data_IF_580589774218
#
_entry.id   IF_580589774218
#
_cell.length_a   1.000
_cell.length_b   1.000
_cell.length_c   1.000
_cell.angle_alpha   90.00
_cell.angle_beta   90.00
_cell.angle_gamma   90.00
#
_symmetry.space_group_name_H-M   'P 1'
#
loop_
_entity.id
_entity.type
_entity.pdbx_description
1 polymer ?
#
# COMPACT_ATOMS: atom_id res chain seq x y z
N UNK A 1 24.91 3.52 -5.84
CA UNK A 1 24.55 4.14 -5.44
C UNK A 1 23.96 4.92 -7.22
N UNK A 2 22.26 5.00 -6.73
CA UNK A 2 21.75 5.26 -8.14
C UNK A 2 21.43 6.72 -8.12
N UNK A 3 20.90 7.43 -7.37
CA UNK A 3 20.37 9.03 -7.25
C UNK A 3 19.87 9.28 -6.04
N UNK A 4 20.16 10.74 -5.82
CA UNK A 4 19.48 11.22 -4.66
C UNK A 4 18.55 12.33 -4.58
N UNK A 5 17.90 12.81 -3.97
CA UNK A 5 17.43 14.17 -4.11
C UNK A 5 18.14 15.60 -3.67
N UNK A 6 17.44 16.32 -4.46
CA UNK A 6 18.57 17.79 -4.74
C UNK A 6 18.47 18.61 -3.44
N UNK A 7 17.27 18.32 -3.61
CA UNK A 7 16.69 19.73 -2.03
C UNK A 7 16.54 18.81 -0.97
N UNK A 8 16.58 19.54 0.35
CA UNK A 8 15.83 18.96 1.15
C UNK A 8 14.70 18.62 1.48
N UNK A 9 13.77 17.81 1.73
CA UNK A 9 12.53 17.51 2.24
C UNK A 9 12.82 17.28 3.81
N UNK A 10 11.45 18.27 4.11
CA UNK A 10 10.73 18.70 5.54
C UNK A 10 9.16 18.10 5.63
N UNK A 11 9.03 17.44 6.70
CA UNK A 11 8.04 17.17 7.20
C UNK A 11 7.82 17.34 8.70
N UNK A 12 6.81 18.13 8.87
CA UNK A 12 6.54 18.38 10.81
C UNK A 12 5.73 17.11 11.37
N UNK A 13 6.11 16.80 12.71
CA UNK A 13 5.51 15.75 13.51
C UNK A 13 4.70 16.00 14.46
N UNK A 14 3.30 15.42 14.30
CA UNK A 14 1.93 15.87 14.54
C UNK A 14 2.55 15.59 16.58
N UNK A 15 1.94 16.78 17.19
CA UNK A 15 2.25 16.46 18.67
C UNK A 15 1.38 15.21 19.30
N UNK A 16 0.41 14.53 18.68
CA UNK A 16 0.32 13.13 18.86
C UNK A 16 1.11 12.10 19.25
N UNK A 17 2.30 12.25 18.25
CA UNK A 17 3.01 11.30 17.72
C UNK A 17 4.99 11.56 18.49
N UNK A 18 4.27 13.03 19.01
CA UNK A 18 5.92 13.22 19.81
C UNK A 18 5.62 12.28 21.32
N UNK A 19 6.62 11.63 21.81
CA UNK A 19 6.89 11.31 23.70
C UNK A 19 7.16 12.40 23.88
N UNK A 20 5.90 12.37 25.47
CA UNK A 20 5.43 13.18 26.31
C UNK A 20 6.83 14.00 26.91
N UNK A 21 8.24 13.44 27.24
CA UNK A 21 9.80 14.08 27.32
C UNK A 21 9.81 14.56 26.59
N UNK A 22 9.48 14.67 24.89
CA UNK A 22 10.18 15.67 23.96
C UNK A 22 9.21 16.60 23.01
N UNK A 23 7.82 16.73 23.80
CA UNK A 23 7.28 17.78 23.61
C UNK A 23 7.77 19.39 23.49
N UNK A 24 7.63 20.07 22.73
CA UNK A 24 7.63 21.48 22.53
C UNK A 24 9.33 21.48 22.12
N UNK A 25 10.27 20.25 22.05
CA UNK A 25 11.40 20.46 21.57
C UNK A 25 12.13 19.65 19.97
N UNK A 26 11.07 18.82 19.73
CA UNK A 26 10.65 18.10 18.86
C UNK A 26 9.46 18.43 17.59
N UNK A 27 9.99 18.72 16.61
CA UNK A 27 8.99 19.50 15.38
C UNK A 27 9.16 18.52 14.42
N UNK A 28 10.25 17.68 13.90
CA UNK A 28 10.00 17.22 12.77
C UNK A 28 11.26 17.02 12.01
N UNK A 29 11.81 16.60 10.87
CA UNK A 29 12.26 16.21 10.22
C UNK A 29 13.21 17.20 8.81
N UNK A 30 14.24 16.94 8.54
CA UNK A 30 14.69 17.54 7.12
C UNK A 30 15.54 16.38 6.51
N UNK A 31 15.54 15.65 5.37
CA UNK A 31 15.81 14.66 5.26
C UNK A 31 16.21 14.93 3.51
N UNK A 32 17.17 13.92 3.46
CA UNK A 32 17.56 13.65 1.45
C UNK A 32 17.36 12.45 1.48
N UNK A 33 17.19 12.02 0.50
CA UNK A 33 16.49 10.53 0.31
C UNK A 33 17.27 10.21 -1.08
N UNK A 34 17.72 8.82 -0.91
CA UNK A 34 18.57 8.28 -1.79
C UNK A 34 17.71 7.07 -2.24
N UNK A 35 18.36 6.88 -3.64
CA UNK A 35 18.10 6.01 -4.62
C UNK A 35 19.37 4.77 -4.23
N UNK A 36 18.95 3.53 -4.52
CA UNK A 36 20.24 2.00 -3.91
C UNK A 36 19.34 1.03 -5.07
N UNK A 37 20.20 0.94 -5.15
CA UNK A 37 20.51 -0.93 -5.99
C UNK A 37 21.07 -1.55 -4.96
N UNK A 38 20.36 -2.22 -4.75
CA UNK A 38 20.49 -4.01 -4.09
C UNK A 38 21.84 -4.71 -5.01
N UNK A 39 22.84 -4.56 -4.86
CA UNK A 39 23.70 -5.33 -6.12
C UNK A 39 23.85 -7.16 -5.83
N UNK A 40 24.01 -7.50 -3.75
CA UNK A 40 24.02 -8.32 -3.52
C UNK A 40 23.06 -9.16 -3.65
N UNK A 41 22.62 -10.28 -2.32
CA UNK A 41 21.55 -11.23 -2.41
C UNK A 41 20.83 -10.45 -1.67
N UNK A 42 19.42 -11.19 -1.66
CA UNK A 42 18.36 -10.60 -0.14
C UNK A 42 18.59 -10.92 1.10
N UNK A 43 19.64 -12.02 0.87
CA UNK A 43 19.39 -12.84 2.42
C UNK A 43 20.73 -12.14 3.09
N UNK A 44 21.38 -11.16 2.52
CA UNK A 44 23.06 -10.46 2.76
C UNK A 44 22.17 -9.19 3.97
N UNK A 45 20.47 -9.01 4.01
CA UNK A 45 20.10 -7.98 4.91
C UNK A 45 19.86 -8.52 5.91
N UNK A 46 20.54 -8.07 6.98
CA UNK A 46 20.56 -8.20 8.25
C UNK A 46 20.03 -7.56 9.18
N UNK A 47 18.85 -7.52 9.72
CA UNK A 47 17.86 -6.43 10.78
C UNK A 47 17.99 -6.84 11.66
N UNK A 48 18.54 -7.74 12.21
CA UNK A 48 18.70 -7.72 13.43
C UNK A 48 20.66 -7.51 14.15
N UNK A 49 21.22 -7.08 13.25
CA UNK A 49 22.50 -6.57 13.59
C UNK A 49 23.06 -5.64 14.29
N UNK A 50 21.92 -4.82 15.01
CA UNK A 50 21.75 -4.06 16.04
C UNK A 50 21.27 -4.15 17.72
N UNK A 51 21.98 -3.73 18.85
CA UNK A 51 20.95 -4.69 19.86
C UNK A 51 19.97 -3.63 20.06
N UNK A 52 19.06 -2.91 18.81
CA UNK A 52 17.85 -2.13 18.62
C UNK A 52 17.79 -1.94 17.65
N UNK A 53 16.92 -2.98 17.23
CA UNK A 53 16.11 -2.97 15.98
C UNK A 53 15.54 -2.20 15.38
N UNK A 54 15.65 -1.22 14.73
CA UNK A 54 14.43 -0.25 14.02
C UNK A 54 13.37 -1.02 13.22
N UNK A 55 13.39 -2.34 12.53
CA UNK A 55 12.90 -2.98 11.40
C UNK A 55 12.61 -4.56 12.08
N UNK A 56 11.44 -5.08 12.00
CA UNK A 56 11.13 -6.27 12.45
C UNK A 56 11.21 -7.21 11.16
N UNK A 57 10.57 -6.80 10.37
CA UNK A 57 10.88 -7.76 8.94
C UNK A 57 10.40 -6.72 7.66
N UNK A 58 11.38 -6.98 6.59
CA UNK A 58 11.21 -6.62 4.83
C UNK A 58 10.18 -7.33 4.28
N UNK A 59 9.93 -6.08 2.84
CA UNK A 59 9.55 -7.33 1.75
C UNK A 59 9.66 -6.44 0.64
N UNK A 60 9.99 -6.45 -0.84
CA UNK A 60 9.84 -5.61 -1.41
C UNK A 60 8.37 -5.55 -2.08
N UNK A 61 8.16 -4.07 -2.75
CA UNK A 61 7.13 -3.43 -2.64
C UNK A 61 7.33 -2.58 -4.38
N UNK A 62 6.23 -2.49 -5.04
CA UNK A 62 5.89 -2.02 -6.58
C UNK A 62 6.74 -0.20 -5.74
N UNK A 63 7.45 0.23 -6.75
CA UNK A 63 8.15 1.59 -6.83
C UNK A 63 6.77 2.92 -6.55
N UNK A 64 5.75 2.53 -6.59
CA UNK A 64 4.78 2.80 -6.64
C UNK A 64 4.16 3.05 -5.37
N UNK A 65 4.85 3.07 -3.96
CA UNK A 65 3.98 2.88 -3.06
C UNK A 65 2.39 3.80 -2.78
N UNK A 66 1.53 2.73 -2.62
CA UNK A 66 0.09 3.41 -1.72
C UNK A 66 0.38 4.35 -0.77
N UNK A 67 -0.02 5.53 -0.62
CA UNK A 67 0.67 6.32 -0.08
C UNK A 67 -0.45 6.44 1.61
N UNK A 68 -1.29 5.34 1.37
CA UNK A 68 -2.31 5.00 2.41
C UNK A 68 -1.87 4.45 3.36
N UNK A 69 -0.94 3.07 3.13
CA UNK A 69 0.06 2.73 4.05
C UNK A 69 1.42 3.69 4.83
N UNK A 70 1.40 4.84 4.19
CA UNK A 70 2.46 5.56 4.66
C UNK A 70 1.69 6.22 6.17
N UNK A 71 2.59 6.61 7.11
CA UNK A 71 1.89 7.32 7.99
C UNK A 71 1.73 9.12 7.35
N UNK A 72 0.54 9.82 7.96
CA UNK A 72 0.29 10.74 6.82
C UNK A 72 0.89 11.82 6.86
N UNK A 73 1.82 11.97 8.63
CA UNK A 73 2.67 13.67 8.08
C UNK A 73 4.05 13.14 7.38
N UNK A 74 4.01 11.88 6.34
CA UNK A 74 5.97 11.54 5.77
C UNK A 74 4.91 11.86 4.06
N UNK A 75 3.36 11.48 3.90
CA UNK A 75 3.15 11.28 2.89
C UNK A 75 3.58 12.06 1.74
N UNK A 76 3.62 13.63 2.22
CA UNK A 76 3.84 14.68 0.79
C UNK A 76 5.49 14.68 0.80
N UNK A 77 6.42 13.83 1.70
CA UNK A 77 8.09 13.53 1.24
C UNK A 77 7.98 12.18 0.55
N UNK A 78 7.24 11.65 0.83
CA UNK A 78 7.49 10.52 -0.05
C UNK A 78 7.11 10.34 -1.21
N UNK A 79 6.10 11.21 -1.31
CA UNK A 79 5.44 11.56 -3.16
C UNK A 79 6.36 12.44 -3.70
N UNK A 80 6.91 13.57 -2.87
CA UNK A 80 8.02 14.32 -3.31
C UNK A 80 9.62 13.47 -3.86
N UNK A 81 9.52 12.68 -2.91
CA UNK A 81 11.05 12.15 -2.74
C UNK A 81 11.40 10.77 -4.21
N UNK A 82 9.92 10.27 -4.34
CA UNK A 82 9.72 8.90 -5.24
C UNK A 82 9.32 9.57 -6.66
N UNK A 83 8.73 10.81 -6.84
CA UNK A 83 8.13 11.66 -7.63
C UNK A 83 10.21 12.30 -8.62
N UNK A 84 10.79 12.56 -7.39
CA UNK A 84 11.95 13.05 -8.22
C UNK A 84 12.92 12.19 -8.80
N UNK A 85 12.73 11.25 -7.82
CA UNK A 85 13.81 9.98 -8.44
C UNK A 85 13.41 8.74 -9.18
N UNK A 86 11.94 9.08 -9.85
CA UNK A 86 11.31 8.07 -10.51
C UNK A 86 12.02 8.34 -11.96
N UNK A 87 12.44 8.93 -12.22
CA UNK A 87 12.89 9.24 -14.00
C UNK A 87 14.61 8.35 -13.97
N UNK A 88 15.19 7.65 -12.59
CA UNK A 88 16.84 7.19 -12.48
C UNK A 88 16.12 5.52 -12.51
N UNK A 89 14.79 5.21 -12.69
CA UNK A 89 14.46 4.08 -12.38
C UNK A 89 15.12 3.13 -13.77
N UNK A 90 15.04 1.87 -13.87
CA UNK A 90 15.19 1.13 -15.30
C UNK A 90 14.32 0.91 -16.18
N UNK A 91 14.07 1.72 -17.35
CA UNK A 91 13.26 2.27 -18.17
C UNK A 91 12.48 0.67 -18.35
N UNK A 92 12.45 -0.83 -18.04
CA UNK A 92 11.97 -2.08 -18.19
C UNK A 92 10.71 -2.17 -17.24
N UNK A 93 10.67 -1.43 -15.69
CA UNK A 93 9.57 -1.34 -14.95
C UNK A 93 8.63 -0.69 -15.01
N UNK A 94 8.85 0.21 -15.93
CA UNK A 94 7.72 1.33 -16.61
C UNK A 94 6.56 0.59 -17.71
N UNK A 95 7.05 -0.44 -18.19
CA UNK A 95 6.47 -0.92 -19.39
C UNK A 95 5.38 -2.53 -18.08
N UNK A 96 6.20 -2.60 -17.46
CA UNK A 96 5.04 -4.22 -16.09
C UNK A 96 4.13 -3.18 -15.61
N UNK A 97 4.23 -1.94 -15.55
CA UNK A 97 2.72 -1.25 -14.82
C UNK A 97 2.12 -0.62 -15.87
N UNK A 98 2.74 -0.58 -17.14
CA UNK A 98 1.46 -0.29 -18.57
C UNK A 98 0.48 -1.01 -18.23
N UNK A 99 0.25 -2.35 -17.97
CA UNK A 99 -1.36 -3.38 -17.75
C UNK A 99 -1.52 -3.12 -16.94
N UNK A 100 -1.84 -2.64 -16.37
CA UNK A 100 -2.69 -2.47 -15.01
C UNK A 100 -3.52 -0.89 -15.01
N UNK A 101 -2.64 -0.24 -15.73
CA UNK A 101 -3.18 1.19 -16.71
C UNK A 101 -4.48 0.82 -17.68
N UNK A 102 -4.13 0.06 -18.64
CA UNK A 102 -4.68 -0.45 -19.67
C UNK A 102 -5.84 -0.99 -20.01
N UNK A 103 -6.43 -1.47 -18.48
CA UNK A 103 -7.62 -2.16 -18.33
C UNK A 103 -9.08 -0.52 -18.10
N UNK A 104 -8.80 0.38 -18.74
CA UNK A 104 -9.93 1.36 -18.99
C UNK A 104 -9.69 1.65 -20.54
N UNK A 105 -9.69 1.13 -21.17
CA UNK A 105 -10.50 1.24 -22.97
C UNK A 105 -11.25 0.48 -23.23
N UNK A 106 -12.33 0.93 -23.11
CA UNK A 106 -14.23 0.65 -23.67
C UNK A 106 -13.22 0.06 -25.31
N UNK A 107 -13.05 -1.46 -25.40
CA UNK A 107 -12.71 -1.18 -26.87
C UNK A 107 -14.17 -1.28 -27.89
N UNK A 108 -14.34 -0.54 -29.10
CA UNK A 108 -15.37 -0.27 -29.72
C UNK A 108 -15.88 -1.86 -30.67
N UNK A 109 -16.86 -1.16 -30.89
CA UNK A 109 -17.96 -2.08 -32.23
C UNK A 109 -18.55 -1.35 -32.59
N UNK A 110 -18.60 -0.43 -33.55
CA UNK A 110 -18.81 -0.58 -34.99
C UNK A 110 -20.31 -0.71 -35.57
N UNK A 111 -21.14 0.28 -35.64
CA UNK A 111 -22.27 0.26 -36.35
C UNK A 111 -21.95 0.93 -38.02
N UNK A 112 -21.78 0.20 -38.27
CA UNK A 112 -21.19 0.14 -40.20
C UNK A 112 -22.62 0.36 -40.75
N UNK A 113 -22.63 0.95 -41.82
CA UNK A 113 -23.62 1.64 -42.87
C UNK A 113 -23.69 0.44 -43.73
N UNK A 114 -25.45 -0.42 -44.11
CA UNK A 114 -26.14 -1.07 -45.58
C UNK A 114 -26.60 -1.45 -45.33
N UNK A 115 -27.58 -0.76 -46.48
CA UNK A 115 -29.01 -0.52 -46.82
C UNK A 115 -29.43 -1.95 -47.70
N UNK A 116 -30.78 -2.11 -47.41
CA UNK A 116 -31.86 -2.86 -47.97
C UNK A 116 -31.73 -4.18 -47.92
N UNK A 117 -32.58 -5.34 -47.77
CA UNK A 117 -34.09 -5.12 -48.01
C UNK A 117 -34.70 -6.30 -48.29
N UNK A 118 -35.24 -6.91 -47.67
CA UNK A 118 -36.06 -7.99 -48.11
C UNK A 118 -37.15 -8.89 -46.91
N UNK A 119 -37.98 -8.76 -46.60
CA UNK A 119 -39.42 -9.14 -45.75
C UNK A 119 -39.94 -10.66 -45.90
N UNK A 120 -39.61 -11.49 -44.82
CA UNK A 120 -41.07 -12.47 -44.61
C UNK A 120 -41.59 -12.34 -43.38
N UNK A 121 -42.51 -12.72 -43.07
CA UNK A 121 -42.67 -12.62 -41.64
C UNK A 121 -43.28 -14.34 -41.16
N UNK A 122 -42.83 -14.45 -40.08
CA UNK A 122 -42.91 -16.13 -39.44
C UNK A 122 -43.18 -16.18 -38.13
N UNK A 123 -44.03 -15.57 -36.91
CA UNK A 123 -44.22 -16.23 -35.52
C UNK A 123 -43.21 -16.85 -34.82
N UNK A 124 -43.20 -16.11 -33.66
CA UNK A 124 -43.85 -15.87 -32.08
C UNK A 124 -42.68 -17.26 -31.70
N UNK A 125 -41.75 -16.56 -30.81
CA UNK A 125 -41.80 -17.06 -29.46
C UNK A 125 -40.40 -16.13 -28.42
N UNK A 126 -41.76 -15.44 -27.56
CA UNK A 126 -40.48 -14.32 -26.81
C UNK A 126 -40.55 -14.99 -25.44
N UNK A 127 -38.83 -15.18 -25.21
CA UNK A 127 -37.98 -15.49 -23.73
C UNK A 127 -37.81 -14.27 -23.55
N UNK A 128 -38.51 -13.74 -21.99
CA UNK A 128 -38.35 -12.44 -21.77
C UNK A 128 -37.10 -12.29 -20.86
N UNK A 129 -35.58 -11.84 -20.78
CA UNK A 129 -35.04 -12.11 -19.38
C UNK A 129 -34.99 -10.83 -18.95
N UNK A 130 -35.02 -10.53 -17.47
CA UNK A 130 -35.11 -9.19 -16.70
C UNK A 130 -33.96 -8.96 -16.40
N UNK A 131 -33.94 -7.71 -16.54
CA UNK A 131 -32.38 -6.66 -16.58
C UNK A 131 -32.12 -6.65 -15.23
N UNK A 132 -30.82 -6.88 -14.59
CA UNK A 132 -30.35 -5.86 -13.66
C UNK A 132 -30.77 -5.48 -12.32
N UNK A 133 -30.58 -5.77 -11.32
CA UNK A 133 -30.27 -5.03 -10.11
C UNK A 133 -29.37 -5.47 -9.31
N UNK A 134 -28.16 -4.18 -9.16
CA UNK A 134 -27.21 -4.34 -8.31
C UNK A 134 -27.07 -5.26 -7.17
N UNK A 135 -25.74 -5.61 -6.43
CA UNK A 135 -25.30 -6.06 -5.29
C UNK A 135 -24.23 -5.89 -5.26
N UNK A 136 -24.37 -4.80 -4.26
CA UNK A 136 -22.71 -4.74 -3.56
C UNK A 136 -22.69 -5.95 -2.71
N UNK A 137 -21.68 -6.85 -2.73
CA UNK A 137 -21.04 -8.17 -1.89
C UNK A 137 -19.89 -7.86 -1.41
N UNK A 138 -19.92 -7.49 -0.02
CA UNK A 138 -18.61 -7.59 1.06
C UNK A 138 -18.33 -8.97 0.89
N UNK A 139 -17.26 -9.44 0.65
CA UNK A 139 -16.34 -10.65 0.27
C UNK A 139 -15.71 -10.59 2.19
N UNK A 140 -16.14 -11.53 3.35
CA UNK A 140 -15.40 -12.04 4.16
C UNK A 140 -15.24 -13.23 4.03
N UNK A 141 -13.10 -12.91 3.96
CA UNK A 141 -12.48 -13.95 4.00
C UNK A 141 -11.00 -14.22 3.46
N UNK A 142 -10.28 -13.48 3.70
CA UNK A 142 -8.92 -13.75 4.22
C UNK A 142 -8.53 -15.16 4.42
N UNK A 143 -8.15 -15.75 3.46
CA UNK A 143 -7.54 -17.37 4.29
C UNK A 143 -6.06 -17.26 4.16
N UNK A 144 -5.31 -17.32 4.93
CA UNK A 144 -4.15 -17.15 5.59
C UNK A 144 -3.25 -18.52 5.15
N UNK A 145 -1.87 -18.35 4.21
CA UNK A 145 -1.24 -19.37 3.93
C UNK A 145 -0.63 -20.61 4.79
N UNK A 146 -0.74 -21.68 4.18
CA UNK A 146 -0.70 -22.89 5.66
C UNK A 146 0.76 -22.67 6.17
N UNK A 147 0.85 -22.31 7.42
CA UNK A 147 1.53 -22.11 8.28
C UNK A 147 2.19 -20.59 9.13
N UNK A 148 0.82 -19.82 9.19
CA UNK A 148 0.78 -18.58 9.69
C UNK A 148 -0.52 -18.50 10.77
N UNK A 149 -0.41 -18.84 11.81
CA UNK A 149 -0.84 -18.30 12.90
C UNK A 149 -1.00 -16.97 13.55
N UNK A 150 -2.24 -16.79 13.84
CA UNK A 150 -2.43 -15.36 14.45
C UNK A 150 -2.30 -15.92 15.95
N UNK A 151 -1.50 -15.35 16.31
CA UNK A 151 -1.57 -15.00 17.71
C UNK A 151 -2.07 -13.77 18.14
N UNK A 152 -3.61 -14.16 18.56
CA UNK A 152 -4.16 -12.72 19.56
C UNK A 152 -3.05 -12.86 20.93
N UNK A 153 -3.14 -11.56 21.04
CA UNK A 153 -2.01 -11.26 22.42
C UNK A 153 -3.62 -11.31 22.98
N UNK A 154 -4.09 -12.21 24.41
CA UNK A 154 -4.83 -11.38 25.25
C UNK A 154 -4.24 -10.54 26.56
N UNK A 155 -4.23 -9.73 26.46
CA UNK A 155 -4.45 -8.33 27.51
C UNK A 155 -5.36 -8.23 27.95
N UNK A 156 -5.88 -8.85 28.90
CA UNK A 156 -6.56 -8.16 29.90
C UNK A 156 -7.11 -9.41 31.14
N UNK A 157 -6.16 -9.32 32.10
CA UNK A 157 -6.49 -10.19 33.19
C UNK A 157 -6.22 -9.27 34.75
N UNK A 158 -6.87 -8.34 35.12
CA UNK A 158 -7.01 -7.79 36.45
C UNK A 158 -6.70 -8.80 37.25
N UNK A 159 -5.57 -9.32 38.46
CA UNK A 159 -5.46 -9.17 40.00
C UNK A 159 -4.35 -9.25 40.71
N UNK A 160 -4.80 -8.01 41.87
CA UNK A 160 -3.48 -7.45 42.30
C UNK A 160 -3.99 -7.74 43.66
N UNK A 161 -3.38 -8.73 44.92
CA UNK A 161 -3.45 -7.98 45.99
C UNK A 161 -2.17 -8.87 46.71
N UNK A 162 -1.57 -8.46 47.92
CA UNK A 162 -1.70 -7.01 48.96
C UNK A 162 -0.59 -6.88 49.10
N UNK A 163 -0.70 -5.51 49.45
CA UNK A 163 0.61 -4.70 50.66
C UNK A 163 0.85 -5.32 51.86
N UNK A 164 2.11 -5.83 52.02
CA UNK A 164 2.84 -6.18 53.51
C UNK A 164 3.53 -5.11 53.69
N UNK A 165 3.41 -4.38 54.69
CA UNK A 165 4.37 -3.26 56.24
C UNK A 165 4.52 -4.22 57.27
N UNK A 166 4.87 -3.54 57.96
CA UNK A 166 5.98 -5.04 58.61
C UNK A 166 5.55 -4.55 59.70
N UNK A 167 6.37 -6.29 60.49
CA UNK A 167 6.55 -6.66 61.81
C UNK A 167 7.68 -6.77 62.34
N UNK A 168 8.27 -5.92 62.61
CA UNK A 168 9.32 -5.85 64.38
C UNK A 168 10.92 -4.95 63.79
#
# INVERSE_FOLDING_TARGET
MVARTRDWLRYEVPDRYIRRDARGHYKGQKQIWFLLQLVGHDWDLNLRATNHPEFDAWRWNDYWVPLDVVVEFKRGVYEMALTELARFLPRGEQQRNRYLRSGMRPRDQEAGQSAGGTPHPGQHHQVMYPARTGSFRINPGIELPPGASFDPDPQTGIDNPPDHKPLQ
#
